data_IF_651519859669
#
_entry.id   IF_651519859669
#
_cell.length_a   1.000
_cell.length_b   1.000
_cell.length_c   1.000
_cell.angle_alpha   90.00
_cell.angle_beta   90.00
_cell.angle_gamma   90.00
#
_symmetry.space_group_name_H-M   'P 1'
#
loop_
_entity.id
_entity.type
_entity.pdbx_description
1 polymer ?
#
# COMPACT_ATOMS: atom_id res chain seq x y z
N UNK A 1 -44.75 9.54 1.60
CA UNK A 1 -44.04 9.13 3.26
C UNK A 1 -44.28 7.67 3.69
N UNK A 2 -43.00 7.04 3.57
CA UNK A 2 -42.49 6.04 4.30
C UNK A 2 -41.80 4.96 3.68
N UNK A 3 -40.69 5.57 2.94
CA UNK A 3 -39.29 4.51 2.71
C UNK A 3 -38.07 5.65 2.68
N UNK A 4 -38.33 6.77 3.16
CA UNK A 4 -36.35 8.32 3.43
C UNK A 4 -36.04 8.04 4.60
N UNK A 5 -36.44 7.37 5.92
CA UNK A 5 -36.51 7.40 6.95
C UNK A 5 -35.52 5.92 7.36
N UNK A 6 -35.08 5.29 6.53
CA UNK A 6 -33.93 3.71 7.03
C UNK A 6 -32.33 3.79 5.96
N UNK A 7 -32.34 4.76 5.16
CA UNK A 7 -30.70 4.66 4.28
C UNK A 7 -29.88 5.38 5.19
N UNK A 8 -30.30 6.14 6.52
CA UNK A 8 -29.39 6.75 7.51
C UNK A 8 -28.79 5.71 7.91
N UNK A 9 -28.36 4.93 7.67
CA UNK A 9 -27.62 3.29 8.40
C UNK A 9 -25.86 4.18 8.10
N UNK A 10 -25.89 5.18 8.87
CA UNK A 10 -24.03 5.38 9.40
C UNK A 10 -23.28 4.26 8.88
N UNK A 11 -22.92 4.96 7.31
CA UNK A 11 -21.57 4.43 7.15
C UNK A 11 -21.10 5.44 7.49
N UNK A 12 -20.20 4.62 8.30
CA UNK A 12 -18.81 5.23 9.60
C UNK A 12 -17.50 5.79 8.44
N UNK A 13 -18.06 7.04 8.15
CA UNK A 13 -17.15 7.60 7.54
C UNK A 13 -16.05 7.61 8.40
N UNK A 14 -15.16 6.81 8.25
CA UNK A 14 -13.74 7.02 8.91
C UNK A 14 -12.99 8.19 8.00
N UNK A 15 -12.84 9.44 8.30
CA UNK A 15 -12.17 10.66 7.50
C UNK A 15 -10.81 9.79 6.71
N UNK A 16 -11.29 9.12 5.38
CA UNK A 16 -9.93 8.77 4.81
C UNK A 16 -9.49 10.44 4.48
N UNK A 17 -8.95 11.17 5.19
CA UNK A 17 -8.35 12.29 4.70
C UNK A 17 -7.40 11.60 3.34
N UNK A 18 -7.59 11.91 2.71
CA UNK A 18 -6.90 11.35 1.30
C UNK A 18 -5.90 12.88 1.14
N UNK A 19 -4.98 13.11 1.82
CA UNK A 19 -4.25 13.59 1.86
C UNK A 19 -3.15 12.82 1.14
N UNK A 20 -2.77 13.09 -0.12
CA UNK A 20 -1.78 12.55 -1.14
C UNK A 20 -0.78 12.27 -0.59
N UNK A 21 0.16 13.03 0.62
CA UNK A 21 1.49 12.69 1.19
C UNK A 21 1.81 12.35 2.32
N UNK A 22 0.80 11.61 2.91
CA UNK A 22 0.36 11.05 3.84
C UNK A 22 0.89 9.37 3.54
N UNK A 23 2.06 8.71 4.07
CA UNK A 23 2.27 7.50 3.79
C UNK A 23 1.80 6.55 4.79
N UNK A 24 0.90 5.54 4.63
CA UNK A 24 -0.03 4.62 5.12
C UNK A 24 1.15 3.98 6.35
N UNK A 25 0.17 3.83 7.68
CA UNK A 25 0.23 3.70 8.44
C UNK A 25 0.75 2.00 8.95
N UNK A 26 0.34 1.35 7.48
CA UNK A 26 0.78 -0.16 7.14
C UNK A 26 2.34 -0.02 6.65
N UNK A 27 2.73 1.19 5.89
CA UNK A 27 4.00 1.09 5.06
C UNK A 27 5.00 1.43 6.56
N UNK A 28 4.84 1.84 7.60
CA UNK A 28 5.24 2.40 9.10
C UNK A 28 5.56 1.13 9.62
N UNK A 29 4.21 0.40 9.94
CA UNK A 29 4.41 -0.90 10.42
C UNK A 29 5.56 -2.12 9.71
N UNK A 30 5.15 -2.26 8.59
CA UNK A 30 6.33 -2.93 7.67
C UNK A 30 7.76 -2.71 7.73
N UNK A 31 8.20 -1.02 7.73
CA UNK A 31 9.49 -0.96 7.96
C UNK A 31 9.99 -0.84 9.52
N UNK A 32 9.27 -1.30 9.95
CA UNK A 32 9.22 -1.61 11.67
C UNK A 32 9.57 -2.84 11.73
N UNK A 33 9.23 -3.81 11.17
CA UNK A 33 9.45 -5.61 11.37
C UNK A 33 10.88 -5.80 10.22
N UNK A 34 10.57 -4.78 9.65
CA UNK A 34 12.42 -5.13 9.03
C UNK A 34 12.94 -4.52 9.41
N UNK A 35 13.48 -3.66 10.12
CA UNK A 35 14.49 -3.20 11.28
C UNK A 35 14.30 -3.84 12.66
N UNK A 36 13.47 -4.66 12.86
CA UNK A 36 13.63 -5.22 14.23
C UNK A 36 13.38 -6.57 13.90
N UNK A 37 14.17 -7.21 12.77
CA UNK A 37 14.49 -8.89 12.25
C UNK A 37 13.55 -9.58 12.54
N UNK A 38 12.31 -9.35 12.51
CA UNK A 38 11.13 -10.00 12.23
C UNK A 38 10.81 -10.30 11.04
N UNK A 39 11.15 -10.12 10.14
CA UNK A 39 11.42 -10.96 8.43
C UNK A 39 12.21 -11.49 8.74
N UNK A 40 13.70 -11.68 8.74
CA UNK A 40 14.83 -12.74 8.87
C UNK A 40 15.28 -12.99 10.39
N UNK A 41 15.37 -13.94 10.10
CA UNK A 41 16.42 -14.95 11.56
C UNK A 41 17.83 -13.86 11.46
N UNK A 42 18.21 -13.71 12.55
CA UNK A 42 19.91 -12.99 12.12
C UNK A 42 20.77 -13.75 11.77
N UNK A 43 20.61 -15.36 11.88
CA UNK A 43 21.15 -16.54 11.57
C UNK A 43 20.87 -17.21 9.79
N UNK A 44 20.04 -16.30 9.65
CA UNK A 44 19.35 -16.59 8.04
C UNK A 44 19.84 -15.63 6.99
N UNK A 45 21.10 -15.51 6.99
CA UNK A 45 22.36 -15.03 5.90
C UNK A 45 21.49 -14.91 4.34
N UNK A 46 20.64 -15.83 3.76
CA UNK A 46 20.10 -15.96 2.78
C UNK A 46 18.65 -14.84 2.90
N UNK A 47 17.93 -14.92 3.39
CA UNK A 47 17.11 -14.04 3.61
C UNK A 47 17.45 -12.60 3.82
N UNK A 48 18.43 -12.52 4.60
CA UNK A 48 19.16 -11.41 4.78
C UNK A 48 19.74 -10.48 3.80
N UNK A 49 20.53 -11.60 3.01
CA UNK A 49 20.54 -10.78 1.72
C UNK A 49 20.13 -10.11 0.64
N UNK A 50 18.86 -11.49 0.44
CA UNK A 50 17.51 -10.97 -0.24
C UNK A 50 17.21 -9.70 0.04
N UNK A 51 16.87 -9.72 1.23
CA UNK A 51 16.16 -8.39 1.43
C UNK A 51 17.32 -6.92 1.74
N UNK A 52 18.51 -7.41 1.56
CA UNK A 52 19.21 -6.16 1.44
C UNK A 52 19.18 -5.99 -0.32
N UNK A 53 18.68 -6.92 -1.01
CA UNK A 53 19.11 -7.19 -2.57
C UNK A 53 17.77 -6.13 -3.03
N UNK A 54 16.47 -6.56 -2.20
CA UNK A 54 15.31 -5.68 -2.24
C UNK A 54 15.56 -4.16 -1.80
N UNK A 55 16.17 -3.88 -1.08
CA UNK A 55 16.05 -2.71 -0.43
C UNK A 55 17.45 -1.62 -1.54
N UNK A 56 18.40 -2.01 -1.96
CA UNK A 56 19.10 -1.60 -2.98
C UNK A 56 18.25 -1.88 -4.34
N UNK A 57 17.33 -2.76 -4.82
CA UNK A 57 16.59 -2.01 -5.46
C UNK A 57 15.21 -1.57 -5.93
N UNK A 58 15.14 -0.90 -4.68
CA UNK A 58 13.96 -0.12 -4.46
C UNK A 58 14.71 1.33 -4.21
N UNK A 59 16.22 1.52 -3.64
CA UNK A 59 16.95 3.02 -3.87
C UNK A 59 16.96 3.06 -5.15
N UNK A 60 17.52 1.91 -5.91
CA UNK A 60 18.11 2.54 -7.64
C UNK A 60 16.57 2.79 -8.68
N UNK A 61 14.94 2.54 -8.25
CA UNK A 61 13.89 2.83 -8.45
C UNK A 61 14.18 4.36 -8.01
N UNK A 62 14.21 4.44 -6.56
CA UNK A 62 13.94 5.93 -6.58
C UNK A 62 14.80 6.84 -6.75
N UNK A 63 16.04 6.44 -7.67
CA UNK A 63 16.83 7.53 -8.24
C UNK A 63 16.13 7.30 -9.52
N UNK A 64 16.18 6.70 -10.34
CA UNK A 64 15.64 6.38 -11.69
C UNK A 64 14.29 7.49 -12.07
N UNK A 65 13.50 7.50 -10.59
CA UNK A 65 12.35 8.11 -11.05
C UNK A 65 12.08 9.32 -10.46
N UNK A 66 13.68 9.71 -9.69
CA UNK A 66 13.63 11.36 -9.21
C UNK A 66 12.29 11.48 -8.09
N UNK A 67 11.99 10.38 -7.12
CA UNK A 67 11.33 10.22 -6.20
C UNK A 67 10.31 9.91 -6.10
N UNK A 68 9.65 10.70 -7.81
CA UNK A 68 8.40 10.44 -7.39
C UNK A 68 7.74 9.27 -6.78
N UNK A 69 6.71 9.40 -6.37
CA UNK A 69 6.49 8.08 -5.02
C UNK A 69 5.61 7.18 -6.14
N UNK A 70 4.50 7.60 -7.05
CA UNK A 70 3.54 6.16 -8.09
C UNK A 70 4.91 5.87 -8.87
N UNK A 71 5.54 6.58 -9.63
CA UNK A 71 6.94 5.67 -10.42
C UNK A 71 7.74 4.80 -10.16
N UNK A 72 8.15 5.89 -8.86
CA UNK A 72 8.70 4.60 -7.59
C UNK A 72 8.31 3.50 -7.44
N UNK A 73 7.28 3.37 -6.71
CA UNK A 73 6.38 2.34 -6.73
C UNK A 73 5.87 1.12 -8.01
N UNK A 74 5.59 1.58 -8.75
CA UNK A 74 5.49 0.79 -10.23
C UNK A 74 6.85 0.15 -10.48
N UNK A 75 8.10 1.17 -10.45
CA UNK A 75 9.12 0.00 -10.46
C UNK A 75 9.87 -0.62 -9.58
N UNK A 76 9.42 -0.30 -8.30
CA UNK A 76 10.06 -1.49 -7.54
C UNK A 76 9.01 -2.70 -7.34
N UNK A 77 7.66 -2.15 -8.05
CA UNK A 77 6.56 -3.53 -8.17
C UNK A 77 6.67 -4.74 -9.36
N UNK A 78 7.23 -3.85 -10.05
CA UNK A 78 7.59 -4.67 -11.55
C UNK A 78 8.90 -5.19 -11.52
N UNK A 79 10.09 -4.36 -10.54
CA UNK A 79 11.22 -4.49 -11.27
C UNK A 79 11.76 -5.62 -9.77
N UNK A 80 11.95 -5.30 -8.81
CA UNK A 80 12.45 -5.66 -7.52
C UNK A 80 11.80 -7.05 -6.83
N UNK A 81 11.85 -8.24 -7.43
CA UNK A 81 11.43 -9.70 -7.24
C UNK A 81 12.45 -10.49 -5.63
N UNK A 82 12.13 -10.40 -4.70
CA UNK A 82 12.55 -11.36 -4.08
C UNK A 82 12.47 -12.74 -4.67
N UNK A 83 13.57 -13.27 -3.95
CA UNK A 83 13.64 -14.91 -3.80
C UNK A 83 13.31 -15.61 -2.74
N UNK A 84 13.97 -15.17 -1.46
CA UNK A 84 13.72 -16.02 -0.03
C UNK A 84 12.03 -15.66 0.13
N UNK A 85 11.45 -16.68 0.44
CA UNK A 85 9.81 -16.78 0.76
C UNK A 85 9.89 -15.37 1.68
N UNK A 86 10.52 -15.28 2.83
CA UNK A 86 10.34 -14.50 3.80
C UNK A 86 10.00 -13.32 3.22
N UNK A 87 11.16 -12.69 2.85
CA UNK A 87 11.50 -11.54 1.44
C UNK A 87 9.98 -11.27 0.79
N UNK A 88 9.70 -12.00 0.30
CA UNK A 88 8.70 -12.01 -0.97
C UNK A 88 7.02 -12.20 -0.01
N UNK A 89 7.39 -12.66 1.11
CA UNK A 89 5.85 -12.47 2.04
C UNK A 89 5.78 -10.75 2.60
N UNK A 90 6.78 -10.38 2.69
CA UNK A 90 6.94 -8.89 3.34
C UNK A 90 7.00 -7.87 2.14
N UNK A 91 7.63 -8.34 1.08
CA UNK A 91 7.35 -7.67 -0.07
C UNK A 91 5.61 -7.52 -0.61
N UNK A 92 5.15 -8.34 -1.03
CA UNK A 92 3.68 -8.73 -1.23
C UNK A 92 2.90 -7.46 0.03
N UNK A 93 3.23 -7.91 1.15
CA UNK A 93 2.46 -6.63 2.06
C UNK A 93 2.34 -5.33 1.73
N UNK A 94 3.85 -4.95 1.66
CA UNK A 94 4.02 -3.89 1.15
C UNK A 94 3.29 -3.43 -0.23
N UNK A 95 3.29 -3.83 -0.68
CA UNK A 95 2.47 -3.62 -2.46
C UNK A 95 1.11 -3.53 -2.07
N UNK A 96 0.19 -4.36 -1.36
CA UNK A 96 -0.84 -4.23 -1.06
C UNK A 96 -0.87 -3.39 0.08
N UNK A 97 -0.30 -2.92 0.66
CA UNK A 97 -0.39 -1.29 1.87
C UNK A 97 -0.29 -0.29 1.05
N UNK A 98 0.18 0.04 -0.27
CA UNK A 98 0.36 1.20 -0.78
C UNK A 98 -0.90 0.75 -2.14
N UNK A 99 -1.11 -0.12 -2.18
CA UNK A 99 -2.27 -0.44 -3.38
C UNK A 99 -3.16 0.30 -2.90
N UNK A 100 -3.98 -0.30 -1.23
CA UNK A 100 -5.28 0.48 -1.06
C UNK A 100 -5.31 1.84 -0.39
N UNK A 101 -4.55 2.19 -0.86
CA UNK A 101 -4.35 4.50 -1.27
C UNK A 101 -5.24 4.24 -2.53
N UNK A 102 -4.46 4.09 -3.40
CA UNK A 102 -5.07 4.11 -4.82
C UNK A 102 -6.37 3.96 -4.88
N UNK A 103 -6.73 2.33 -4.43
CA UNK A 103 -7.95 1.68 -5.48
C UNK A 103 -9.44 2.10 -4.24
N UNK A 104 -9.15 3.06 -3.33
CA UNK A 104 -10.47 3.85 -1.96
C UNK A 104 -11.05 5.01 -3.54
N UNK A 105 -10.11 5.50 -4.46
CA UNK A 105 -10.86 6.53 -5.61
C UNK A 105 -12.25 6.32 -6.00
N UNK A 106 -12.06 4.94 -6.62
CA UNK A 106 -12.97 4.42 -7.66
C UNK A 106 -14.55 4.27 -6.84
N UNK A 107 -14.19 4.00 -6.08
CA UNK A 107 -15.77 3.63 -5.82
C UNK A 107 -16.56 4.85 -5.30
N UNK A 108 -16.17 5.89 -4.88
CA UNK A 108 -16.81 7.17 -4.79
C UNK A 108 -17.61 7.52 -5.87
N UNK A 109 -16.67 7.76 -6.97
CA UNK A 109 -17.21 8.41 -8.30
C UNK A 109 -18.68 7.44 -8.55
N UNK A 110 -18.62 6.10 -8.13
CA UNK A 110 -19.80 4.85 -8.75
C UNK A 110 -21.14 5.56 -8.26
N UNK A 111 -20.99 5.66 -6.82
CA UNK A 111 -21.86 6.11 -6.08
C UNK A 111 -22.45 7.23 -6.29
N UNK A 112 -21.84 8.30 -6.61
CA UNK A 112 -22.41 9.49 -6.76
C UNK A 112 -23.27 9.74 -8.55
N UNK A 113 -22.99 9.15 -9.12
CA UNK A 113 -23.15 8.96 -10.13
C UNK A 113 -24.63 8.02 -10.52
N UNK A 114 -24.74 6.88 -9.40
CA UNK A 114 -26.59 6.31 -9.16
C UNK A 114 -27.12 7.44 -8.71
N UNK A 115 -27.09 8.32 -7.61
CA UNK A 115 -27.19 9.29 -6.69
C UNK A 115 -28.18 9.96 -7.62
N UNK A 116 -27.40 10.79 -9.10
CA UNK A 116 -27.81 11.48 -10.33
C UNK A 116 -28.61 11.18 -11.26
N UNK A 117 -28.81 9.63 -11.10
CA UNK A 117 -29.57 8.82 -12.19
C UNK A 117 -31.21 7.88 -11.37
N UNK A 118 -31.21 8.44 -10.00
CA UNK A 118 -32.57 8.23 -9.25
C UNK A 118 -32.71 9.44 -8.72
N UNK A 119 -32.39 10.40 -8.87
CA UNK A 119 -33.12 11.81 -8.58
C UNK A 119 -33.82 12.41 -10.40
#
# INVERSE_FOLDING_TARGET
MKLIGLLLIIVAITTVNANQDDVPQCVYDLLYKAKTNQICKQSDTDCLRDLKSLDNCSLNCKGQNQNKQPQTFNCVKNNCKPTNPYVQVFFDELIKCESTIYSSIVLFSTLFAFIFLLI
#
